data_IF_026046151878
#
_entry.id   IF_026046151878
#
_cell.length_a   1.000
_cell.length_b   1.000
_cell.length_c   1.000
_cell.angle_alpha   90.00
_cell.angle_beta   90.00
_cell.angle_gamma   90.00
#
_symmetry.space_group_name_H-M   'P 1'
#
loop_
_entity.id
_entity.type
_entity.pdbx_description
1 polymer ?
#
# COMPACT_ATOMS: atom_id res chain seq x y z
N UNK A 1 -19.51 -24.98 26.87
CA UNK A 1 -19.72 -23.95 26.37
C UNK A 1 -20.35 -22.96 26.68
N UNK A 2 -19.20 -21.41 27.02
CA UNK A 2 -20.01 -20.15 27.33
C UNK A 2 -21.00 -19.34 26.59
N UNK A 3 -22.19 -19.20 28.11
CA UNK A 3 -23.26 -18.35 27.18
C UNK A 3 -22.64 -17.12 25.92
N UNK A 4 -23.11 -17.02 24.59
CA UNK A 4 -22.78 -15.92 24.33
C UNK A 4 -23.33 -14.55 24.85
N UNK A 5 -23.03 -13.40 24.40
CA UNK A 5 -23.71 -12.18 24.92
C UNK A 5 -24.45 -11.82 24.61
N UNK A 6 -25.48 -10.85 24.92
CA UNK A 6 -26.62 -10.63 23.99
C UNK A 6 -26.03 -9.21 23.00
N UNK A 7 -26.06 -9.60 22.22
CA UNK A 7 -25.55 -8.36 20.45
C UNK A 7 -26.18 -8.28 19.48
N UNK A 8 -27.37 -7.40 19.98
CA UNK A 8 -28.48 -7.89 18.54
C UNK A 8 -28.03 -6.69 17.71
N UNK A 9 -26.70 -5.71 17.31
CA UNK A 9 -26.31 -4.90 16.72
C UNK A 9 -25.33 -5.69 15.69
N UNK A 10 -24.73 -6.55 15.98
CA UNK A 10 -24.12 -7.56 15.81
C UNK A 10 -24.63 -8.56 14.99
N UNK A 11 -25.42 -8.53 15.05
CA UNK A 11 -26.34 -10.09 14.75
C UNK A 11 -27.16 -9.59 13.58
N UNK A 12 -27.15 -8.16 13.25
CA UNK A 12 -27.77 -6.88 12.12
C UNK A 12 -26.55 -7.50 11.01
N UNK A 13 -25.21 -7.00 11.36
CA UNK A 13 -24.89 -7.47 10.61
C UNK A 13 -24.03 -8.80 10.08
N UNK A 14 -24.67 -9.90 10.60
CA UNK A 14 -24.64 -10.82 10.46
C UNK A 14 -25.44 -11.57 9.13
N UNK A 15 -26.26 -11.00 8.51
CA UNK A 15 -27.36 -10.67 7.51
C UNK A 15 -26.61 -10.76 6.37
N UNK A 16 -26.97 -11.85 5.68
CA UNK A 16 -26.55 -11.14 4.12
C UNK A 16 -25.61 -12.81 3.78
N UNK A 17 -25.69 -12.72 2.20
CA UNK A 17 -24.49 -14.08 1.47
C UNK A 17 -23.71 -13.98 1.77
N UNK A 18 -22.84 -13.29 2.55
CA UNK A 18 -21.15 -13.68 2.89
C UNK A 18 -20.98 -13.75 4.43
N UNK A 19 -20.24 -14.94 4.37
CA UNK A 19 -19.45 -14.87 5.37
C UNK A 19 -19.35 -14.08 6.45
N UNK A 20 -19.92 -13.37 7.53
CA UNK A 20 -19.34 -12.19 8.16
C UNK A 20 -18.50 -12.33 9.03
N UNK A 21 -17.37 -11.48 9.53
CA UNK A 21 -16.64 -12.01 10.72
C UNK A 21 -17.27 -11.67 11.70
N UNK A 22 -18.94 -11.37 12.43
CA UNK A 22 -19.40 -11.93 13.80
C UNK A 22 -19.84 -13.10 13.27
N UNK A 23 -19.82 -14.06 12.50
CA UNK A 23 -20.13 -15.53 12.38
C UNK A 23 -18.95 -16.16 13.06
N UNK A 24 -17.77 -15.30 12.29
CA UNK A 24 -16.66 -15.84 12.95
C UNK A 24 -16.24 -15.95 14.18
N UNK A 25 -16.68 -14.61 14.92
CA UNK A 25 -16.21 -13.94 16.10
C UNK A 25 -17.07 -15.46 17.12
N UNK A 26 -18.76 -15.27 16.83
CA UNK A 26 -19.12 -16.59 17.68
C UNK A 26 -18.75 -17.33 17.80
N UNK A 27 -18.71 -17.75 16.67
CA UNK A 27 -18.00 -19.71 16.55
C UNK A 27 -16.89 -19.54 17.82
N UNK A 28 -16.08 -19.01 17.39
CA UNK A 28 -14.85 -18.43 18.77
C UNK A 28 -15.07 -18.22 19.85
N UNK A 29 -16.41 -17.51 20.06
CA UNK A 29 -16.57 -17.32 21.67
C UNK A 29 -17.55 -18.05 22.52
N UNK A 30 -17.59 -19.55 21.39
CA UNK A 30 -17.83 -20.76 22.24
C UNK A 30 -17.38 -20.99 23.10
N UNK A 31 -16.15 -20.95 23.05
CA UNK A 31 -15.01 -21.74 23.70
C UNK A 31 -13.72 -20.82 24.18
N UNK A 32 -13.76 -19.53 24.06
CA UNK A 32 -13.06 -18.33 24.44
C UNK A 32 -13.40 -17.37 25.09
N UNK A 33 -13.35 -17.59 26.17
CA UNK A 33 -13.72 -16.18 27.01
C UNK A 33 -13.38 -15.32 26.84
N UNK A 34 -12.24 -14.94 26.30
CA UNK A 34 -11.55 -13.76 25.33
C UNK A 34 -12.22 -12.86 24.22
N UNK A 35 -12.35 -13.71 23.68
CA UNK A 35 -13.49 -13.69 22.48
C UNK A 35 -15.45 -13.38 22.95
N UNK A 36 -15.38 -14.24 23.99
CA UNK A 36 -17.20 -13.73 24.51
C UNK A 36 -16.92 -12.14 24.66
N UNK A 37 -15.85 -11.48 25.08
CA UNK A 37 -15.86 -10.46 26.25
C UNK A 37 -15.98 -9.45 25.08
N UNK A 38 -14.84 -9.71 23.81
CA UNK A 38 -14.61 -9.13 22.83
C UNK A 38 -16.00 -8.89 21.98
N UNK A 39 -16.66 -9.74 21.60
CA UNK A 39 -17.87 -9.84 21.51
C UNK A 39 -19.05 -8.38 21.74
N UNK A 40 -18.94 -8.42 23.20
CA UNK A 40 -19.56 -7.56 24.22
C UNK A 40 -18.97 -6.46 24.23
N UNK A 41 -17.73 -5.87 23.93
CA UNK A 41 -16.97 -4.91 23.89
C UNK A 41 -17.29 -4.45 22.32
N UNK A 42 -17.53 -4.84 21.04
CA UNK A 42 -18.23 -4.96 20.11
C UNK A 42 -19.30 -4.06 19.91
N UNK A 43 -20.28 -4.41 20.91
CA UNK A 43 -21.48 -4.33 20.45
C UNK A 43 -21.75 -3.13 21.48
N UNK A 44 -21.03 -3.13 22.43
CA UNK A 44 -21.09 -1.78 23.05
C UNK A 44 -20.64 -0.75 22.60
N UNK A 45 -19.55 -0.94 21.78
CA UNK A 45 -18.86 0.24 20.62
C UNK A 45 -19.70 0.30 19.39
N UNK A 46 -20.19 -0.03 18.91
CA UNK A 46 -21.96 0.26 18.19
C UNK A 46 -22.76 0.98 18.42
N UNK A 47 -23.29 0.28 19.90
CA UNK A 47 -24.10 1.24 20.72
C UNK A 47 -23.60 2.64 21.47
N UNK A 48 -22.52 3.03 21.48
CA UNK A 48 -22.32 4.08 22.18
C UNK A 48 -20.99 4.91 21.25
N UNK A 49 -20.83 4.23 20.11
CA UNK A 49 -19.88 4.82 18.93
C UNK A 49 -18.51 5.44 19.59
N UNK A 50 -18.04 4.55 20.56
CA UNK A 50 -16.89 4.62 21.18
C UNK A 50 -16.34 3.29 20.36
N UNK A 51 -14.58 3.48 20.31
CA UNK A 51 -14.03 2.76 19.41
C UNK A 51 -13.60 1.45 20.60
N UNK A 52 -13.92 0.54 20.63
CA UNK A 52 -13.51 -0.50 20.97
C UNK A 52 -12.28 -1.08 22.07
N UNK A 53 -11.68 -0.74 20.61
CA UNK A 53 -10.13 -1.04 21.36
C UNK A 53 -8.79 0.48 21.08
N UNK A 54 -10.07 1.27 22.01
CA UNK A 54 -9.19 2.84 23.13
C UNK A 54 -8.54 2.70 23.88
N UNK A 55 -8.63 1.19 24.13
CA UNK A 55 -7.70 1.24 25.40
C UNK A 55 -6.13 2.10 25.49
N UNK A 56 -6.01 2.68 26.18
CA UNK A 56 -4.66 3.17 26.16
C UNK A 56 -3.30 2.65 25.71
N UNK A 57 -3.42 3.19 24.33
CA UNK A 57 -1.77 2.67 23.63
C UNK A 57 -0.41 3.18 24.62
N UNK A 58 -0.58 1.98 25.61
CA UNK A 58 0.59 2.36 26.61
C UNK A 58 2.11 2.63 24.98
N UNK A 59 2.56 3.75 25.29
CA UNK A 59 3.31 3.76 24.55
C UNK A 59 4.82 2.51 24.39
N UNK A 60 4.82 1.67 23.33
CA UNK A 60 5.90 0.85 23.49
C UNK A 60 6.80 0.62 24.22
N UNK A 61 6.93 1.43 25.27
CA UNK A 61 8.03 1.38 26.20
C UNK A 61 7.87 -0.03 26.84
N UNK A 62 8.94 -1.03 26.44
CA UNK A 62 9.23 -2.15 26.64
C UNK A 62 9.05 -3.59 25.96
N UNK A 63 7.84 -2.89 24.80
CA UNK A 63 7.57 -4.15 23.60
C UNK A 63 8.43 -3.34 22.46
N UNK A 64 9.00 -4.72 21.51
CA UNK A 64 9.46 -4.59 20.50
C UNK A 64 8.45 -4.34 19.60
N UNK A 65 8.78 -3.39 18.27
CA UNK A 65 8.01 -2.83 17.21
C UNK A 65 7.40 -4.18 16.82
N UNK A 66 6.30 -3.81 16.57
CA UNK A 66 5.34 -4.60 15.82
C UNK A 66 4.25 -5.32 17.07
N UNK A 67 4.27 -5.12 18.15
CA UNK A 67 3.66 -5.30 19.75
C UNK A 67 2.49 -4.15 19.61
N UNK A 68 1.33 -4.37 19.43
CA UNK A 68 0.66 -3.39 20.08
C UNK A 68 -0.48 -3.83 21.45
N UNK A 69 0.07 -3.26 22.19
CA UNK A 69 -0.53 -3.13 23.97
C UNK A 69 -2.31 -2.74 23.28
N UNK A 70 -2.85 -3.30 23.93
CA UNK A 70 -4.55 -2.78 23.93
C UNK A 70 -4.99 -3.41 25.41
N UNK A 71 -5.82 -2.06 25.94
CA UNK A 71 -6.37 -2.06 27.29
C UNK A 71 -7.96 -1.54 26.99
N UNK A 72 -8.83 -2.16 27.68
CA UNK A 72 -10.28 -1.48 27.96
C UNK A 72 -10.29 -0.71 28.59
N UNK A 73 -10.47 0.47 28.15
CA UNK A 73 -11.06 1.78 29.13
C UNK A 73 -12.47 1.65 29.63
N UNK A 74 -13.61 0.65 29.07
CA UNK A 74 -14.55 0.18 29.65
C UNK A 74 -14.83 -0.21 31.07
N UNK A 75 -14.86 0.19 31.57
CA UNK A 75 -15.26 0.15 33.34
C UNK A 75 -16.56 -0.19 33.55
N UNK A 76 -16.63 -0.70 35.07
CA UNK A 76 -17.91 -0.58 35.65
C UNK A 76 -18.00 1.16 36.54
N UNK A 77 -19.29 1.02 37.37
CA UNK A 77 -19.17 2.19 38.37
C UNK A 77 -18.62 2.39 39.77
N UNK A 78 -17.66 1.02 39.59
CA UNK A 78 -16.41 0.74 40.78
C UNK A 78 -14.89 0.48 40.32
N UNK A 79 -15.09 1.16 38.86
CA UNK A 79 -13.76 1.19 38.26
C UNK A 79 -13.27 -0.02 37.65
N UNK A 80 -13.88 -1.76 37.71
CA UNK A 80 -13.54 -2.42 37.14
C UNK A 80 -13.97 -2.72 35.92
N UNK A 81 -12.86 -3.68 34.86
CA UNK A 81 -13.47 -3.71 33.74
C UNK A 81 -14.89 -4.44 33.27
N UNK A 82 -15.27 -4.19 32.47
CA UNK A 82 -16.17 -4.35 32.20
C UNK A 82 -16.70 -5.74 31.50
N UNK A 83 -14.80 -6.07 31.02
CA UNK A 83 -14.59 -7.23 29.75
C UNK A 83 -13.26 -7.50 30.36
N UNK A 84 -12.88 -8.30 31.91
CA UNK A 84 -12.03 -8.89 32.56
C UNK A 84 -11.43 -9.67 31.15
N UNK A 85 -11.70 -10.48 30.57
CA UNK A 85 -11.07 -11.31 29.68
C UNK A 85 -10.41 -10.88 28.86
N UNK A 86 -11.31 -9.97 28.20
CA UNK A 86 -10.43 -8.61 26.93
C UNK A 86 -10.06 -7.73 27.20
N UNK A 87 -9.96 -7.54 28.45
CA UNK A 87 -9.24 -6.27 29.18
C UNK A 87 -7.83 -5.57 29.05
N UNK A 88 -7.23 -6.47 28.67
CA UNK A 88 -5.56 -6.84 27.56
C UNK A 88 -5.74 -7.38 26.39
N UNK A 89 -5.30 -6.91 25.49
CA UNK A 89 -5.87 -7.90 24.12
C UNK A 89 -4.76 -7.25 23.23
N UNK A 90 -3.65 -8.03 23.72
CA UNK A 90 -2.60 -7.25 22.60
C UNK A 90 -2.61 -7.55 21.06
N UNK A 91 -2.06 -6.84 20.39
CA UNK A 91 -1.91 -7.29 18.95
C UNK A 91 -0.31 -7.22 18.39
N UNK A 92 -0.38 -8.54 17.49
CA UNK A 92 1.57 -8.62 17.22
C UNK A 92 1.35 -8.48 15.51
N UNK A 93 1.80 -7.65 14.63
CA UNK A 93 1.94 -7.15 13.41
C UNK A 93 3.16 -8.14 13.06
N UNK A 94 3.18 -8.63 12.14
CA UNK A 94 3.96 -10.14 11.87
C UNK A 94 4.38 -9.09 10.22
N UNK A 95 5.96 -9.08 9.79
CA UNK A 95 6.38 -8.80 8.30
C UNK A 95 6.16 -10.35 7.38
N UNK A 96 5.03 -9.56 6.76
CA UNK A 96 5.10 -10.50 5.74
C UNK A 96 5.92 -10.88 4.66
N UNK A 97 6.16 -12.29 3.64
CA UNK A 97 6.70 -12.82 3.33
C UNK A 97 6.89 -11.71 1.77
N UNK A 98 7.41 -11.36 1.44
CA UNK A 98 8.57 -10.69 -0.06
C UNK A 98 6.80 -10.83 -0.94
N UNK A 99 6.40 -10.33 -1.88
CA UNK A 99 5.32 -10.73 -2.51
C UNK A 99 3.79 -11.36 -1.78
N UNK A 100 3.98 -11.33 -0.68
CA UNK A 100 3.05 -11.94 0.59
C UNK A 100 2.33 -12.99 -0.35
N UNK A 101 3.29 -14.23 -0.73
CA UNK A 101 3.13 -15.62 -0.46
C UNK A 101 3.06 -16.21 0.25
N UNK A 102 1.79 -17.19 0.35
CA UNK A 102 1.60 -18.22 2.09
C UNK A 102 1.73 -19.63 1.15
N UNK A 103 1.87 -20.79 1.44
CA UNK A 103 1.36 -21.52 1.00
C UNK A 103 0.25 -22.31 1.94
N UNK A 104 -0.67 -22.81 2.06
CA UNK A 104 -2.27 -23.37 2.70
C UNK A 104 -1.26 -24.40 4.24
N UNK A 105 -0.18 -24.93 3.87
CA UNK A 105 0.25 -25.56 5.42
C UNK A 105 1.40 -23.96 6.27
N UNK A 106 2.21 -23.62 5.81
CA UNK A 106 2.15 -22.43 6.03
C UNK A 106 1.57 -21.46 6.92
N UNK A 107 0.39 -21.20 6.23
CA UNK A 107 -1.22 -20.69 7.06
C UNK A 107 -1.57 -20.94 7.97
N UNK A 108 -1.67 -22.66 8.22
CA UNK A 108 -2.26 -23.44 9.41
C UNK A 108 -0.72 -23.53 10.39
N UNK A 109 -0.04 -23.76 9.76
CA UNK A 109 0.80 -23.44 10.92
C UNK A 109 1.23 -22.30 11.81
N UNK A 110 1.23 -21.38 11.27
CA UNK A 110 0.45 -19.64 11.64
C UNK A 110 -0.60 -19.69 12.37
N UNK A 111 -1.83 -20.45 12.10
CA UNK A 111 -2.69 -20.82 12.97
C UNK A 111 -2.70 -21.19 13.98
N UNK A 112 -2.27 -22.42 13.74
CA UNK A 112 -1.66 -23.29 15.10
C UNK A 112 -0.94 -22.74 16.14
N UNK A 113 0.37 -21.90 15.93
CA UNK A 113 1.29 -21.43 16.84
C UNK A 113 0.35 -20.13 17.40
N UNK A 114 -0.37 -19.60 16.47
CA UNK A 114 -1.17 -18.58 17.55
C UNK A 114 -2.01 -18.76 18.61
N UNK A 115 -2.79 -20.31 18.12
CA UNK A 115 -3.46 -21.32 19.25
C UNK A 115 -2.96 -21.65 20.09
N UNK A 116 -1.57 -22.24 20.03
CA UNK A 116 -0.69 -22.67 21.20
C UNK A 116 0.27 -21.63 22.02
N UNK A 117 0.01 -20.56 21.49
CA UNK A 117 0.74 -19.73 22.19
C UNK A 117 -0.63 -18.92 23.51
N UNK A 118 -2.21 -19.52 23.21
CA UNK A 118 -3.02 -19.19 23.65
C UNK A 118 -4.10 -17.88 23.28
N UNK A 119 -3.24 -17.27 21.99
CA UNK A 119 -3.89 -16.42 21.06
C UNK A 119 -5.68 -16.56 21.51
N UNK A 120 -6.19 -15.51 20.33
CA UNK A 120 -7.72 -15.58 20.53
C UNK A 120 -8.29 -16.25 19.01
N UNK A 121 -6.90 -16.73 17.75
CA UNK A 121 -7.70 -17.23 16.77
C UNK A 121 -8.25 -16.32 16.09
N UNK A 122 -8.30 -15.10 16.24
CA UNK A 122 -8.06 -13.56 15.00
C UNK A 122 -6.94 -13.46 14.63
N UNK A 123 -6.96 -13.68 13.07
CA UNK A 123 -6.06 -13.27 12.70
C UNK A 123 -6.39 -12.51 11.55
N UNK A 124 -5.81 -11.28 10.78
CA UNK A 124 -6.52 -9.98 9.46
C UNK A 124 -4.78 -10.18 8.95
N UNK A 125 -5.51 -9.99 7.56
CA UNK A 125 -4.31 -9.56 6.58
C UNK A 125 -4.86 -7.97 6.08
N UNK A 126 -3.74 -7.68 6.79
CA UNK A 126 -3.67 -5.73 6.58
C UNK A 126 -3.62 -4.94 5.47
N UNK A 127 -4.04 -5.25 4.43
CA UNK A 127 -3.91 -4.71 3.17
C UNK A 127 -3.11 -3.45 2.85
N UNK A 128 -3.14 -2.57 3.50
CA UNK A 128 -2.14 -1.55 3.28
C UNK A 128 -0.77 -1.32 4.00
N UNK A 129 -0.58 -2.36 4.64
CA UNK A 129 1.19 -2.94 5.12
C UNK A 129 1.39 -4.08 4.95
N UNK A 130 0.59 -5.13 4.44
CA UNK A 130 0.81 -6.58 4.49
C UNK A 130 1.27 -6.98 5.35
N UNK A 131 0.83 -6.54 6.69
CA UNK A 131 1.22 -7.32 7.94
C UNK A 131 0.23 -8.53 8.21
N UNK A 132 0.37 -9.44 8.42
CA UNK A 132 -0.12 -10.70 9.39
C UNK A 132 -0.27 -9.97 10.81
N UNK A 133 -1.45 -9.71 11.35
CA UNK A 133 -2.14 -9.20 12.50
C UNK A 133 -2.61 -10.20 13.11
N UNK A 134 -1.81 -10.64 14.26
CA UNK A 134 -2.74 -11.65 14.81
C UNK A 134 -3.17 -10.57 16.28
N UNK A 135 -4.45 -11.07 16.66
CA UNK A 135 -5.21 -9.84 17.13
C UNK A 135 -5.82 -10.97 18.23
N UNK A 136 -5.38 -10.40 19.70
CA UNK A 136 -5.72 -10.81 20.92
C UNK A 136 -5.13 -11.71 21.62
N UNK A 137 -3.86 -11.52 22.53
CA UNK A 137 -3.35 -12.37 23.49
C UNK A 137 -3.20 -11.77 25.04
N UNK A 138 -2.76 -12.16 25.85
CA UNK A 138 -2.32 -11.72 27.08
C UNK A 138 -1.05 -11.46 27.41
N UNK A 139 -0.60 -10.97 28.15
CA UNK A 139 1.06 -10.02 28.11
C UNK A 139 1.89 -11.38 28.81
N UNK A 140 1.38 -12.13 29.20
CA UNK A 140 2.27 -13.61 29.72
C UNK A 140 2.34 -14.56 28.69
N UNK A 141 1.92 -14.15 27.48
CA UNK A 141 1.81 -15.09 26.10
C UNK A 141 2.70 -15.00 25.05
N UNK A 142 2.85 -13.46 25.11
CA UNK A 142 3.77 -12.91 24.16
C UNK A 142 4.55 -13.28 23.79
N UNK A 143 5.66 -13.52 24.81
CA UNK A 143 6.36 -14.10 24.65
C UNK A 143 6.64 -15.48 23.53
N UNK A 144 5.71 -16.13 24.08
CA UNK A 144 5.83 -18.02 23.49
C UNK A 144 4.87 -17.55 22.13
N UNK A 145 4.16 -17.22 21.72
CA UNK A 145 4.01 -16.23 20.23
C UNK A 145 4.83 -16.00 19.59
N UNK A 146 5.63 -14.87 19.81
CA UNK A 146 7.07 -14.31 19.53
C UNK A 146 8.07 -15.88 18.93
N UNK A 147 8.40 -16.51 19.73
CA UNK A 147 9.21 -17.40 19.70
C UNK A 147 8.68 -18.39 18.62
N UNK A 148 7.46 -18.59 18.62
CA UNK A 148 6.71 -19.53 17.60
C UNK A 148 6.76 -19.22 16.50
N UNK A 149 7.05 -18.10 16.00
CA UNK A 149 6.91 -17.25 15.04
C UNK A 149 7.97 -16.89 14.55
N UNK A 150 9.07 -16.81 15.07
CA UNK A 150 10.47 -16.80 15.00
C UNK A 150 10.98 -18.22 14.60
N UNK A 151 10.87 -19.22 15.27
CA UNK A 151 11.16 -20.60 14.56
C UNK A 151 10.52 -20.63 13.67
N UNK A 152 9.51 -20.17 12.89
CA UNK A 152 8.83 -20.24 11.78
C UNK A 152 9.84 -19.54 10.67
N UNK A 153 10.36 -18.82 11.45
CA UNK A 153 11.05 -18.07 10.23
C UNK A 153 10.53 -16.38 10.34
N UNK A 154 9.57 -16.22 11.10
CA UNK A 154 9.18 -14.88 11.08
C UNK A 154 9.58 -14.14 11.86
N UNK A 155 9.80 -12.41 11.63
CA UNK A 155 9.95 -11.46 12.41
C UNK A 155 8.23 -10.54 12.48
N UNK A 156 8.54 -9.85 13.38
CA UNK A 156 7.59 -8.86 13.56
C UNK A 156 7.83 -7.27 12.77
N UNK A 157 6.82 -6.69 12.68
CA UNK A 157 6.70 -5.76 11.64
C UNK A 157 6.85 -4.57 12.55
N UNK A 158 6.52 -3.49 12.32
CA UNK A 158 6.76 -2.04 12.55
C UNK A 158 5.39 -1.61 13.60
N UNK A 159 5.60 -1.00 14.46
CA UNK A 159 4.81 -0.26 14.99
C UNK A 159 4.98 0.63 15.70
N UNK A 160 3.91 2.02 15.32
CA UNK A 160 4.48 3.24 16.65
C UNK A 160 5.28 3.71 15.74
N UNK A 161 5.94 5.07 16.67
CA UNK A 161 6.99 6.20 15.68
C UNK A 161 8.42 5.17 15.05
N UNK A 162 8.43 3.84 14.54
CA UNK A 162 9.33 3.26 13.92
C UNK A 162 9.37 3.27 12.03
N UNK A 163 10.05 2.65 11.68
CA UNK A 163 10.01 2.05 10.67
C UNK A 163 8.63 0.61 10.72
N UNK A 164 8.04 1.20 9.75
CA UNK A 164 6.54 -0.10 9.65
C UNK A 164 6.72 -0.96 8.21
N UNK A 165 6.31 -2.10 8.90
CA UNK A 165 6.27 -2.97 7.97
C UNK A 165 5.59 -2.63 6.63
N UNK A 166 6.59 -3.32 5.65
CA UNK A 166 6.95 -2.82 4.36
C UNK A 166 6.78 -4.02 3.53
N UNK A 167 6.45 -3.71 2.11
CA UNK A 167 5.62 -4.93 0.94
C UNK A 167 5.77 -4.27 0.03
N UNK A 168 6.52 -5.70 -0.93
CA UNK A 168 6.05 -5.90 -2.41
C UNK A 168 4.92 -6.43 -3.03
N UNK A 169 4.58 -5.85 -4.24
CA UNK A 169 4.03 -6.82 -4.74
C UNK A 169 3.93 -8.10 -5.34
N UNK A 170 3.76 -8.84 -5.70
CA UNK A 170 4.20 -10.04 -6.34
C UNK A 170 4.99 -10.27 -7.34
N UNK A 171 5.22 -9.03 -8.14
CA UNK A 171 6.08 -8.70 -8.77
C UNK A 171 6.88 -9.92 -10.21
N UNK A 172 8.31 -9.90 -10.05
CA UNK A 172 8.92 -10.97 -10.99
C UNK A 172 8.61 -12.45 -10.44
N UNK A 173 8.41 -12.62 -9.24
CA UNK A 173 8.04 -14.02 -9.43
C UNK A 173 6.80 -14.24 -9.90
N UNK A 174 5.94 -13.71 -10.22
CA UNK A 174 4.40 -14.12 -10.86
C UNK A 174 3.86 -12.79 -11.88
N UNK A 175 4.70 -12.31 -12.13
CA UNK A 175 4.16 -10.77 -12.67
C UNK A 175 5.02 -10.56 -14.31
N UNK A 176 4.63 -10.73 -15.48
CA UNK A 176 5.32 -10.59 -16.88
C UNK A 176 5.76 -8.63 -16.62
N UNK A 177 4.78 -7.96 -16.40
CA UNK A 177 5.10 -6.54 -16.18
C UNK A 177 5.63 -5.83 -15.46
N UNK A 178 6.55 -7.16 -14.39
CA UNK A 178 7.49 -6.08 -13.55
C UNK A 178 8.83 -5.62 -14.52
N UNK A 179 9.65 -4.64 -13.41
CA UNK A 179 10.73 -4.25 -14.40
C UNK A 179 11.50 -3.97 -13.60
N UNK A 180 12.00 -4.93 -12.33
CA UNK A 180 13.16 -5.38 -11.57
C UNK A 180 12.80 -6.63 -10.26
N UNK A 181 13.72 -6.80 -9.52
CA UNK A 181 12.98 -7.22 -8.69
C UNK A 181 12.58 -7.20 -7.51
N UNK A 182 11.82 -6.75 -7.27
CA UNK A 182 11.00 -5.78 -5.92
C UNK A 182 11.11 -6.66 -4.49
N UNK A 183 10.65 -8.06 -4.93
CA UNK A 183 10.78 -8.91 -3.43
C UNK A 183 12.08 -8.81 -3.06
N UNK A 184 13.56 -8.95 -3.61
CA UNK A 184 14.76 -8.80 -3.58
C UNK A 184 15.12 -7.02 -2.60
N UNK A 185 14.76 -6.25 -3.48
CA UNK A 185 14.58 -4.75 -2.73
C UNK A 185 14.38 -4.53 -1.87
N UNK A 186 12.98 -5.20 -1.61
CA UNK A 186 11.88 -5.33 -0.15
C UNK A 186 13.11 -5.92 1.03
N UNK A 187 13.21 -7.52 0.48
CA UNK A 187 14.24 -8.07 1.80
C UNK A 187 16.06 -7.32 1.81
N UNK A 188 16.25 -6.83 1.08
CA UNK A 188 17.54 -6.09 1.66
C UNK A 188 17.11 -4.90 2.25
N UNK A 189 16.59 -4.06 1.64
CA UNK A 189 16.55 -2.70 2.48
C UNK A 189 15.62 -2.78 4.05
N UNK A 190 14.90 -3.57 4.39
CA UNK A 190 14.27 -4.48 5.40
C UNK A 190 15.48 -4.91 6.00
N UNK A 191 16.49 -5.69 5.76
CA UNK A 191 17.05 -6.41 6.83
C UNK A 191 18.25 -5.05 7.08
N UNK A 192 18.36 -4.19 6.22
CA UNK A 192 19.53 -3.47 6.45
C UNK A 192 18.95 -2.76 7.65
N UNK A 193 18.02 -2.01 7.63
CA UNK A 193 17.14 -1.30 8.86
C UNK A 193 16.20 -2.07 9.49
N UNK A 194 16.74 -2.78 10.18
CA UNK A 194 15.75 -3.91 11.05
C UNK A 194 15.37 -3.69 12.72
N UNK A 195 16.64 -2.67 12.98
CA UNK A 195 16.34 -2.33 14.25
C UNK A 195 16.08 -0.98 14.19
N UNK A 196 15.33 0.00 13.37
CA UNK A 196 14.42 1.12 13.22
C UNK A 196 13.42 0.55 12.70
N UNK A 197 13.07 -0.73 12.96
CA UNK A 197 11.96 -1.61 12.90
C UNK A 197 11.00 -1.71 13.84
N UNK A 198 12.29 -2.73 15.04
CA UNK A 198 12.08 -3.01 16.51
C UNK A 198 12.45 -2.06 17.20
N UNK A 199 12.89 -0.93 17.35
CA UNK A 199 13.05 -0.26 17.77
C UNK A 199 11.93 1.34 17.52
N UNK A 200 11.30 2.04 18.41
CA UNK A 200 10.91 3.57 18.53
C UNK A 200 12.22 4.06 18.37
N UNK A 201 12.91 4.53 16.90
CA UNK A 201 13.52 5.53 16.83
C UNK A 201 13.20 6.73 15.77
N UNK A 202 12.35 6.52 15.51
CA UNK A 202 11.84 7.35 14.54
C UNK A 202 10.99 8.84 15.10
N UNK A 203 10.71 10.02 14.48
CA UNK A 203 9.51 10.91 15.16
C UNK A 203 8.61 10.57 15.14
N UNK A 204 8.14 9.83 13.64
CA UNK A 204 7.02 9.27 13.46
C UNK A 204 7.45 8.17 12.40
N UNK A 205 6.08 7.23 11.79
CA UNK A 205 5.94 6.10 11.38
C UNK A 205 7.06 6.71 9.83
N UNK A 206 7.05 5.57 9.50
CA UNK A 206 8.08 5.71 7.94
C UNK A 206 7.94 4.52 7.45
N UNK A 207 7.54 4.14 6.03
CA UNK A 207 7.25 3.21 5.28
C UNK A 207 8.00 2.96 3.86
N UNK A 208 8.35 1.66 3.72
CA UNK A 208 8.74 1.61 2.07
C UNK A 208 7.78 1.00 1.89
N UNK A 209 7.64 1.24 0.11
CA UNK A 209 7.07 0.18 -0.71
C UNK A 209 7.66 0.11 -2.11
N UNK A 210 7.43 -1.18 -2.47
CA UNK A 210 7.66 -1.70 -3.84
C UNK A 210 7.01 -2.28 -4.28
N UNK A 211 6.85 -1.28 -6.01
CA UNK A 211 5.88 -1.98 -7.06
C UNK A 211 6.84 -2.42 -8.50
N UNK A 212 6.14 -3.63 -8.88
CA UNK A 212 7.33 -3.70 -9.79
C UNK A 212 6.93 -3.33 -11.13
N UNK A 213 5.56 -2.39 -11.50
CA UNK A 213 5.81 -2.03 -12.36
C UNK A 213 4.54 -0.48 -12.37
N UNK A 214 4.61 0.23 -12.92
CA UNK A 214 3.24 1.53 -12.86
C UNK A 214 1.85 0.97 -12.71
N UNK A 215 1.53 0.28 -12.87
CA UNK A 215 0.48 -0.52 -12.14
C UNK A 215 0.14 -0.37 -11.00
N UNK A 216 1.34 -0.01 -9.87
CA UNK A 216 1.38 0.49 -8.90
C UNK A 216 0.31 -0.82 -7.66
N UNK A 217 0.00 -1.77 -7.83
CA UNK A 217 -0.46 -3.09 -7.25
C UNK A 217 -0.88 -2.69 -5.55
N UNK A 218 0.37 -2.32 -5.41
CA UNK A 218 0.64 -1.93 -3.64
C UNK A 218 0.01 -0.58 -3.32
N UNK A 219 -0.43 0.33 -4.20
CA UNK A 219 -0.52 1.30 -3.68
C UNK A 219 0.68 2.30 -3.51
N UNK A 220 2.07 2.05 -3.88
CA UNK A 220 3.25 2.72 -3.46
C UNK A 220 3.49 4.47 -3.62
N UNK A 221 2.44 5.05 -3.82
CA UNK A 221 2.84 6.44 -4.98
C UNK A 221 2.16 7.17 -3.36
N UNK A 222 1.31 6.44 -3.02
CA UNK A 222 0.06 7.26 -2.44
C UNK A 222 0.79 6.77 -0.79
N UNK A 223 0.88 5.32 -0.40
CA UNK A 223 0.93 4.70 1.24
C UNK A 223 2.41 4.38 1.35
N UNK A 224 3.43 5.34 0.95
CA UNK A 224 4.46 4.93 1.35
C UNK A 224 5.48 6.69 1.93
N UNK A 225 6.11 6.73 2.21
CA UNK A 225 6.95 7.71 2.66
C UNK A 225 8.09 7.88 1.74
N UNK A 226 8.61 6.29 1.23
CA UNK A 226 9.66 6.27 -0.05
C UNK A 226 8.82 5.09 -0.35
N UNK A 227 8.93 4.98 -1.82
CA UNK A 227 8.64 4.36 -2.83
C UNK A 227 9.31 3.82 -4.12
N UNK A 228 9.38 2.78 -4.47
CA UNK A 228 10.28 2.18 -5.72
C UNK A 228 9.11 1.91 -6.81
N UNK A 229 8.57 2.59 -8.10
CA UNK A 229 8.10 2.14 -8.49
C UNK A 229 8.66 1.44 -10.16
N UNK A 230 8.45 -0.09 -10.35
CA UNK A 230 9.27 -0.09 -11.93
C UNK A 230 8.84 0.58 -12.50
N UNK A 231 9.63 0.97 -14.01
CA UNK A 231 9.64 1.61 -14.88
C UNK A 231 10.74 1.25 -16.45
N UNK A 232 10.73 1.58 -17.55
CA UNK A 232 11.69 1.58 -18.34
C UNK A 232 11.99 2.69 -19.04
N UNK A 233 13.29 2.57 -19.62
CA UNK A 233 13.39 4.16 -20.59
C UNK A 233 13.47 3.91 -21.91
N UNK A 234 13.31 2.59 -22.15
CA UNK A 234 13.58 2.77 -24.43
C UNK A 234 11.89 2.56 -24.67
N UNK A 235 11.93 1.64 -26.02
CA UNK A 235 10.27 2.04 -26.02
C UNK A 235 9.73 0.79 -25.32
N UNK A 236 8.11 0.99 -25.72
CA UNK A 236 7.16 -0.16 -25.76
C UNK A 236 7.51 -1.04 -26.67
N UNK A 237 7.52 -2.50 -26.49
CA UNK A 237 7.74 -3.36 -27.55
C UNK A 237 6.34 -3.97 -27.80
N UNK A 238 6.04 -4.47 -29.27
CA UNK A 238 5.27 -4.89 -29.95
C UNK A 238 5.60 -6.19 -30.15
N UNK A 239 4.88 -7.34 -30.13
CA UNK A 239 4.51 -8.75 -30.66
C UNK A 239 3.53 -8.17 -31.72
N UNK A 240 3.79 -8.46 -32.92
CA UNK A 240 3.03 -8.67 -33.99
C UNK A 240 2.16 -10.01 -34.14
N UNK A 241 2.32 -10.77 -34.09
CA UNK A 241 1.00 -12.09 -34.00
C UNK A 241 0.34 -12.14 -32.61
N UNK A 242 0.46 -11.98 -31.57
CA UNK A 242 -0.73 -11.02 -30.21
C UNK A 242 -1.15 -10.06 -30.93
N UNK A 243 -0.52 -8.69 -31.66
CA UNK A 243 -1.13 -7.78 -31.78
C UNK A 243 -2.78 -7.86 -32.88
N UNK A 244 -2.18 -8.51 -34.43
CA UNK A 244 -3.32 -8.77 -35.11
C UNK A 244 -3.85 -10.12 -34.10
N UNK A 245 -3.70 -10.98 -33.72
CA UNK A 245 -4.51 -11.67 -32.91
C UNK A 245 -5.99 -10.90 -32.16
N UNK A 246 -5.10 -10.17 -31.70
CA UNK A 246 -5.94 -9.06 -30.48
C UNK A 246 -7.25 -7.73 -31.35
N UNK A 247 -6.39 -7.84 -32.22
CA UNK A 247 -7.20 -6.89 -33.26
C UNK A 247 -8.26 -7.73 -34.29
N UNK A 248 -8.15 -9.03 -34.36
CA UNK A 248 -9.27 -9.37 -35.24
C UNK A 248 -10.43 -9.67 -34.03
N UNK A 249 -9.86 -10.15 -32.70
CA UNK A 249 -10.96 -10.37 -31.92
C UNK A 249 -11.81 -8.80 -31.41
N UNK A 250 -11.43 -7.86 -31.46
CA UNK A 250 -11.36 -6.73 -30.91
C UNK A 250 -11.95 -5.39 -32.25
N UNK A 251 -11.46 -5.57 -33.03
CA UNK A 251 -11.76 -4.88 -34.46
C UNK A 251 -11.07 -3.43 -34.13
N UNK A 252 -11.49 -2.78 -35.03
CA UNK A 252 -11.12 -1.25 -35.03
C UNK A 252 -11.83 -0.33 -34.36
N UNK A 253 -13.23 -0.84 -33.75
CA UNK A 253 -14.20 0.21 -32.64
C UNK A 253 -13.79 0.12 -31.59
N UNK A 254 -13.16 -1.12 -31.12
CA UNK A 254 -12.44 -1.25 -29.53
C UNK A 254 -11.12 -0.84 -29.70
N UNK A 255 -10.15 -1.07 -30.58
CA UNK A 255 -8.73 -0.32 -30.65
C UNK A 255 -8.89 1.02 -30.43
N UNK A 256 -10.13 2.16 -31.09
CA UNK A 256 -9.89 3.60 -30.90
C UNK A 256 -10.75 3.82 -29.98
N UNK A 257 -11.70 2.87 -28.87
CA UNK A 257 -12.11 3.56 -27.59
C UNK A 257 -10.98 3.12 -26.39
N UNK A 258 -10.84 1.83 -26.64
CA UNK A 258 -10.41 1.25 -25.07
C UNK A 258 -8.48 1.38 -25.61
N UNK A 259 -8.10 1.72 -26.48
CA UNK A 259 -6.24 2.08 -26.84
C UNK A 259 -6.30 3.61 -27.15
N UNK A 260 -6.47 4.29 -28.59
CA UNK A 260 -6.29 5.31 -28.78
C UNK A 260 -6.49 6.44 -27.86
N UNK A 261 -8.44 6.54 -27.55
CA UNK A 261 -8.99 7.52 -27.20
C UNK A 261 -8.33 7.34 -25.27
N UNK A 262 -7.65 6.12 -24.83
CA UNK A 262 -7.80 6.40 -23.25
C UNK A 262 -6.20 6.64 -23.05
N UNK A 263 -5.58 6.77 -24.55
CA UNK A 263 -3.96 7.14 -23.96
C UNK A 263 -3.91 8.81 -23.18
N UNK A 264 -3.37 8.82 -22.24
CA UNK A 264 -3.83 9.98 -21.25
C UNK A 264 -3.02 11.03 -22.00
N UNK A 265 -1.91 10.92 -22.86
CA UNK A 265 -0.76 11.71 -23.58
C UNK A 265 -1.22 11.67 -25.34
N UNK A 266 -2.24 11.00 -25.61
CA UNK A 266 -2.21 11.17 -26.59
C UNK A 266 -1.33 10.63 -27.39
N UNK A 267 -0.21 9.79 -27.06
CA UNK A 267 1.32 9.17 -27.28
C UNK A 267 1.00 8.12 -28.49
N UNK A 268 -0.43 7.87 -28.61
CA UNK A 268 -1.24 6.59 -29.58
C UNK A 268 -1.89 6.88 -30.64
N UNK A 269 -1.59 6.68 -31.70
CA UNK A 269 -2.45 7.11 -33.01
C UNK A 269 -2.47 5.89 -34.01
N UNK A 270 -4.24 6.32 -34.49
CA UNK A 270 -4.40 5.26 -35.93
C UNK A 270 -3.08 5.59 -36.92
N UNK A 271 -2.59 4.35 -37.70
CA UNK A 271 -2.04 4.37 -38.67
C UNK A 271 -2.03 3.48 -39.97
N UNK A 272 -1.51 3.87 -41.38
CA UNK A 272 -1.73 2.37 -42.02
C UNK A 272 -0.60 1.92 -42.26
N UNK A 273 -0.82 0.54 -42.26
CA UNK A 273 0.37 -0.45 -42.12
C UNK A 273 0.90 -0.27 -43.60
N UNK A 274 1.53 0.32 -43.42
CA UNK A 274 2.25 1.06 -45.38
C UNK A 274 3.89 0.18 -45.45
N UNK A 275 4.53 -0.63 -44.07
CA UNK A 275 5.38 -1.27 -44.39
C UNK A 275 6.68 0.01 -44.30
N UNK A 276 6.25 1.02 -44.23
CA UNK A 276 7.17 2.66 -44.34
C UNK A 276 8.06 2.37 -42.56
N UNK A 277 9.07 2.54 -43.06
CA UNK A 277 9.98 2.90 -41.22
C UNK A 277 9.18 3.93 -40.45
N UNK A 278 9.14 3.80 -39.08
CA UNK A 278 9.08 4.98 -38.21
C UNK A 278 9.99 5.50 -37.79
N UNK A 279 9.98 6.89 -36.91
CA UNK A 279 10.68 7.60 -37.05
C UNK A 279 11.34 7.15 -35.47
N UNK A 280 12.59 7.64 -35.22
CA UNK A 280 13.46 7.76 -33.72
C UNK A 280 12.25 7.72 -32.48
N UNK A 281 11.94 7.05 -31.21
CA UNK A 281 11.33 7.18 -30.27
C UNK A 281 9.71 6.30 -30.69
N UNK A 282 9.90 6.00 -31.95
CA UNK A 282 8.17 5.66 -32.65
C UNK A 282 7.98 3.86 -31.73
N UNK A 283 7.04 3.72 -31.65
CA UNK A 283 6.64 1.85 -31.95
C UNK A 283 5.24 1.80 -32.82
N UNK A 284 6.00 0.97 -33.65
CA UNK A 284 4.73 1.01 -34.69
C UNK A 284 4.16 -0.88 -34.20
N UNK A 285 2.88 -0.86 -34.08
CA UNK A 285 2.04 -2.03 -33.59
C UNK A 285 1.18 -2.48 -34.76
N UNK A 286 1.64 -3.57 -35.63
CA UNK A 286 0.91 -3.99 -36.81
C UNK A 286 -0.30 -4.41 -36.39
N UNK A 287 -1.95 -4.16 -36.56
CA UNK A 287 -2.92 -4.34 -36.32
C UNK A 287 -3.59 -5.71 -37.77
N UNK A 288 -3.47 -4.70 -38.51
CA UNK A 288 -3.92 -6.19 -40.04
C UNK A 288 -2.84 -5.77 -40.81
N UNK A 289 -3.10 -6.07 -42.13
CA UNK A 289 -2.55 -5.39 -43.55
C UNK A 289 -2.46 -4.00 -44.21
N UNK A 290 -3.76 -4.18 -43.71
CA UNK A 290 -3.99 -2.32 -43.72
C UNK A 290 -4.36 -1.37 -42.16
N UNK A 291 -4.31 -1.65 -41.53
CA UNK A 291 -4.15 -0.59 -39.71
C UNK A 291 -2.52 -1.11 -39.51
N UNK A 292 -2.04 -0.29 -38.20
CA UNK A 292 -1.27 0.23 -37.53
C UNK A 292 -1.31 1.03 -36.29
N UNK A 293 -0.74 0.86 -35.30
CA UNK A 293 -1.08 1.82 -34.23
C UNK A 293 0.45 2.45 -34.11
N UNK A 294 0.89 3.80 -34.01
CA UNK A 294 2.02 4.11 -33.76
C UNK A 294 1.74 4.84 -32.13
N UNK A 295 3.57 4.42 -31.52
CA UNK A 295 3.29 4.90 -30.62
C UNK A 295 4.76 5.67 -30.08
N UNK A 296 4.01 7.22 -29.93
CA UNK A 296 5.50 8.23 -29.64
C UNK A 296 6.01 7.80 -28.29
N UNK A 297 7.01 7.41 -27.99
CA UNK A 297 7.71 6.58 -26.72
C UNK A 297 7.94 8.27 -26.01
N UNK A 298 8.22 9.15 -26.46
CA UNK A 298 8.75 10.45 -25.86
C UNK A 298 7.84 11.42 -25.39
N UNK A 299 6.28 10.88 -26.00
CA UNK A 299 5.38 11.28 -25.32
C UNK A 299 4.55 10.66 -24.25
N UNK A 300 4.74 9.22 -24.54
CA UNK A 300 4.69 8.16 -23.37
C UNK A 300 4.60 8.11 -22.15
N UNK A 301 4.08 8.61 -21.06
CA UNK A 301 4.22 8.35 -19.89
C UNK A 301 4.13 7.25 -18.86
N UNK A 302 4.30 5.94 -19.52
CA UNK A 302 4.48 5.08 -19.80
C UNK A 302 3.27 4.46 -18.47
N UNK A 303 2.24 4.72 -18.85
CA UNK A 303 0.83 4.45 -17.60
C UNK A 303 0.46 3.04 -17.36
N UNK A 304 0.53 2.02 -18.34
CA UNK A 304 0.48 0.89 -18.47
C UNK A 304 -0.72 0.46 -19.04
N UNK A 305 -1.86 0.88 -19.55
CA UNK A 305 -3.12 1.53 -19.99
C UNK A 305 -2.95 0.24 -20.61
N UNK A 306 -2.43 0.79 -22.07
CA UNK A 306 -2.39 0.07 -23.49
C UNK A 306 -1.72 -1.27 -23.06
N UNK A 307 -0.75 -1.64 -22.63
CA UNK A 307 -0.28 -2.97 -22.31
C UNK A 307 -1.60 -4.25 -21.35
N UNK A 308 -2.06 -3.22 -20.38
CA UNK A 308 -3.05 -4.27 -19.58
C UNK A 308 -4.20 -4.69 -20.48
N UNK A 309 -4.21 -3.15 -21.45
CA UNK A 309 -5.78 -3.80 -22.65
C UNK A 309 -5.41 -4.46 -23.44
N UNK A 310 -4.00 -4.61 -23.90
CA UNK A 310 -3.39 -5.47 -25.29
C UNK A 310 -2.39 -6.97 -24.59
N UNK A 311 -2.88 -7.29 -23.46
CA UNK A 311 -1.89 -7.85 -22.66
C UNK A 311 -0.88 -9.23 -23.98
N UNK A 312 0.46 -9.45 -23.51
CA UNK A 312 1.40 -9.68 -24.17
C UNK A 312 1.85 -9.54 -25.93
N UNK A 313 0.45 -8.52 -26.62
CA UNK A 313 0.56 -7.76 -27.63
C UNK A 313 1.33 -6.64 -27.46
N UNK A 314 1.43 -6.00 -26.44
CA UNK A 314 2.17 -4.57 -26.17
C UNK A 314 3.15 -5.22 -24.77
N UNK A 315 3.96 -4.91 -24.74
CA UNK A 315 5.13 -5.05 -23.74
C UNK A 315 6.44 -4.04 -23.03
N UNK A 316 6.64 -3.71 -21.87
CA UNK A 316 7.57 -2.96 -21.11
C UNK A 316 9.15 -2.92 -22.22
N UNK A 317 9.70 -1.64 -22.02
CA UNK A 317 10.80 -1.81 -22.97
C UNK A 317 11.41 -2.94 -22.13
N UNK A 318 12.80 -3.04 -22.97
CA UNK A 318 14.20 -3.66 -22.50
C UNK A 318 14.90 -3.17 -20.94
N UNK A 319 14.85 -1.68 -21.47
CA UNK A 319 15.99 -1.06 -20.64
C UNK A 319 15.05 -0.58 -18.73
N UNK A 320 15.03 -1.74 -18.28
CA UNK A 320 14.02 -1.71 -17.11
C UNK A 320 15.02 -1.08 -15.90
N UNK A 321 14.40 -0.46 -14.76
CA UNK A 321 14.54 -0.11 -13.55
C UNK A 321 13.46 0.40 -12.66
N UNK A 322 13.93 1.88 -11.91
CA UNK A 322 12.89 1.82 -11.01
C UNK A 322 12.69 3.45 -11.03
N UNK A 323 11.74 4.19 -11.04
CA UNK A 323 11.10 5.42 -10.63
C UNK A 323 11.41 5.62 -8.78
N UNK A 324 12.08 6.27 -8.24
CA UNK A 324 12.00 6.61 -6.83
C UNK A 324 11.30 7.41 -6.56
N UNK A 325 10.56 7.60 -5.14
CA UNK A 325 9.42 8.58 -5.09
C UNK A 325 9.69 8.71 -3.28
N UNK A 326 9.38 9.86 -2.77
CA UNK A 326 9.37 10.16 -1.25
C UNK A 326 7.89 11.15 -1.13
N UNK A 327 7.76 10.95 -0.42
CA UNK A 327 6.61 11.84 0.79
C UNK A 327 4.92 11.26 -0.01
N UNK A 328 4.95 10.19 -0.05
CA UNK A 328 3.28 10.07 0.08
C UNK A 328 2.97 9.30 1.34
N UNK A 329 1.64 10.26 1.62
CA UNK A 329 0.56 10.13 2.53
C UNK A 329 -0.64 9.78 1.95
N UNK A 330 -1.30 8.69 2.40
CA UNK A 330 -2.99 8.56 2.13
C UNK A 330 -3.79 8.81 3.73
N UNK A 331 -3.47 9.60 4.62
CA UNK A 331 -4.23 10.20 5.36
C UNK A 331 -4.22 11.64 5.90
N UNK A 332 -5.08 12.44 6.40
CA UNK A 332 -5.76 13.17 6.02
C UNK A 332 -5.64 14.56 7.37
N UNK A 333 -4.55 14.64 7.63
CA UNK A 333 -4.16 15.68 8.28
C UNK A 333 -4.54 17.25 7.50
N UNK A 334 -3.94 17.21 6.55
CA UNK A 334 -3.70 18.12 5.30
C UNK A 334 -3.97 17.91 4.06
N UNK A 335 -4.27 17.03 3.79
CA UNK A 335 -4.76 16.02 2.76
C UNK A 335 -3.73 14.77 2.47
N UNK A 336 -4.63 14.07 1.84
CA UNK A 336 -3.32 12.85 0.91
C UNK A 336 -2.62 13.50 -0.17
N UNK A 337 -1.55 12.94 -0.09
CA UNK A 337 -0.34 13.56 -0.72
C UNK A 337 0.42 12.38 -1.59
N UNK A 338 0.97 12.32 -2.84
CA UNK A 338 1.30 12.01 -3.44
C UNK A 338 2.61 11.45 -3.85
N UNK A 339 3.61 10.70 -3.71
CA UNK A 339 5.05 10.48 -3.47
C UNK A 339 5.10 11.76 -4.98
N UNK A 340 6.61 11.94 -4.54
CA UNK A 340 7.38 13.14 -5.68
C UNK A 340 7.94 12.57 -6.32
N UNK A 341 8.31 12.42 -7.61
CA UNK A 341 9.78 11.70 -7.87
C UNK A 341 11.04 12.18 -7.36
N UNK A 342 11.59 12.25 -6.99
CA UNK A 342 13.35 11.95 -6.77
C UNK A 342 14.52 11.24 -7.03
N UNK A 343 14.14 10.37 -8.11
CA UNK A 343 15.05 9.55 -9.43
C UNK A 343 14.34 9.06 -10.08
N UNK A 344 14.13 10.07 -11.53
CA UNK A 344 13.50 9.43 -12.73
C UNK A 344 13.50 8.05 -13.00
N UNK A 345 14.65 7.53 -13.31
CA UNK A 345 15.00 6.21 -13.83
C UNK A 345 16.52 6.01 -12.62
N UNK A 346 16.46 4.67 -11.90
CA UNK A 346 17.42 3.95 -11.13
C UNK A 346 17.34 2.48 -11.72
N UNK A 347 18.48 1.90 -12.30
CA UNK A 347 18.64 0.24 -12.28
C UNK A 347 18.61 -0.39 -11.13
N UNK A 348 18.46 -1.12 -11.13
CA UNK A 348 17.76 -2.07 -10.04
C UNK A 348 18.58 -3.53 -10.92
N UNK A 349 19.72 -3.83 -10.91
CA UNK A 349 19.93 -5.24 -11.65
C UNK A 349 21.01 -5.88 -10.83
N UNK A 350 21.96 -5.01 -10.72
CA UNK A 350 23.43 -5.79 -9.87
C UNK A 350 23.22 -5.71 -8.53
N UNK A 351 24.20 -6.35 -7.72
CA UNK A 351 24.04 -6.14 -6.55
C UNK A 351 24.32 -4.54 -6.02
N UNK A 352 25.61 -4.13 -6.45
CA UNK A 352 26.08 -2.41 -6.40
C UNK A 352 24.54 -1.76 -6.44
N UNK A 353 23.70 -2.10 -7.33
CA UNK A 353 22.63 -1.44 -7.75
C UNK A 353 21.61 -1.46 -6.60
N UNK A 354 20.86 -2.53 -5.77
CA UNK A 354 20.68 -2.66 -4.95
C UNK A 354 21.45 -1.92 -3.25
N UNK A 355 22.79 -2.11 -3.71
CA UNK A 355 23.33 -1.65 -2.14
C UNK A 355 23.10 0.01 -2.63
N UNK A 356 23.32 0.70 -3.85
CA UNK A 356 22.89 1.85 -3.92
C UNK A 356 21.52 2.29 -3.65
N UNK A 357 20.52 1.94 -3.49
CA UNK A 357 19.51 1.89 -3.22
C UNK A 357 19.28 1.19 -1.57
N UNK A 358 20.01 0.64 -1.25
CA UNK A 358 20.35 0.55 0.26
C UNK A 358 20.69 2.18 1.08
N UNK A 359 22.06 2.45 0.54
CA UNK A 359 21.95 3.66 0.91
C UNK A 359 21.41 4.85 1.09
N UNK A 360 20.97 4.84 -0.27
CA UNK A 360 19.92 5.69 -0.60
C UNK A 360 18.53 5.70 0.85
N UNK A 361 17.91 4.62 0.98
CA UNK A 361 17.00 4.52 1.80
C UNK A 361 17.64 5.05 3.15
N UNK A 362 19.05 4.39 3.61
CA UNK A 362 19.97 4.55 4.99
C UNK A 362 19.50 6.28 5.08
N UNK A 363 20.19 6.79 3.94
CA UNK A 363 20.17 8.40 4.06
C UNK A 363 19.22 9.17 3.85
N UNK A 364 17.88 8.73 3.40
CA UNK A 364 16.46 9.01 3.95
C UNK A 364 16.16 9.08 4.98
N UNK A 365 15.95 7.99 5.86
CA UNK A 365 15.64 7.81 6.89
C UNK A 365 16.51 8.54 8.22
N UNK A 366 17.52 8.35 7.88
CA UNK A 366 18.93 9.37 8.69
C UNK A 366 17.93 10.62 8.82
N UNK A 367 17.99 11.63 7.47
CA UNK A 367 17.41 12.59 7.47
C UNK A 367 16.15 12.80 7.81
N UNK A 368 15.29 11.73 7.59
CA UNK A 368 13.75 12.04 8.46
C UNK A 368 14.04 12.18 9.64
N UNK A 369 14.84 11.44 10.26
CA UNK A 369 15.18 11.24 11.91
C UNK A 369 15.67 12.51 12.32
N UNK A 370 16.53 12.91 11.80
CA UNK A 370 17.09 14.24 12.55
C UNK A 370 15.95 15.35 12.03
N UNK A 371 15.50 15.57 11.00
CA UNK A 371 14.58 16.30 10.33
C UNK A 371 13.18 16.92 10.97
N UNK A 372 12.42 15.28 11.16
CA UNK A 372 10.99 16.03 11.07
C UNK A 372 10.21 15.84 12.78
N UNK A 373 9.64 16.65 12.68
CA UNK A 373 8.66 16.89 13.80
C UNK A 373 8.32 15.96 14.29
N UNK A 374 7.82 16.00 15.75
CA UNK A 374 6.72 14.62 16.21
C UNK A 374 5.34 14.63 15.85
N UNK A 375 5.21 13.59 15.45
CA UNK A 375 4.01 13.02 14.18
C UNK A 375 3.94 13.61 12.89
N UNK A 376 4.59 14.19 12.43
CA UNK A 376 5.32 14.78 10.60
C UNK A 376 5.53 13.75 10.20
N UNK A 377 4.89 13.32 8.96
CA UNK A 377 5.31 12.69 7.74
C UNK A 377 6.36 13.27 7.01
N UNK A 378 7.16 12.55 6.01
CA UNK A 378 8.36 12.64 5.46
C UNK A 378 7.29 13.70 4.00
N UNK A 379 6.45 13.55 3.59
CA UNK A 379 5.50 14.38 2.63
C UNK A 379 5.43 16.15 3.63
N UNK A 380 5.26 15.93 4.95
CA UNK A 380 5.02 17.22 5.51
C UNK A 380 6.20 17.72 5.68
N UNK A 381 7.28 16.93 6.32
CA UNK A 381 8.57 17.51 6.22
C UNK A 381 9.05 18.28 5.22
N UNK A 382 9.35 17.53 4.40
CA UNK A 382 9.55 17.80 2.84
C UNK A 382 8.53 19.58 2.45
N UNK A 383 7.52 19.27 2.53
CA UNK A 383 6.93 21.05 2.56
C UNK A 383 7.23 21.83 3.35
N UNK A 384 7.50 21.49 4.60
CA UNK A 384 7.98 22.64 5.35
C UNK A 384 9.65 23.15 5.16
N UNK A 385 9.90 22.43 5.44
CA UNK A 385 11.98 22.23 4.47
C UNK A 385 12.04 22.95 3.40
N UNK A 386 11.49 22.55 2.17
CA UNK A 386 11.63 22.22 0.96
C UNK A 386 12.03 20.77 0.22
N UNK A 387 11.65 20.82 -0.96
CA UNK A 387 12.10 19.71 -1.49
C UNK A 387 13.78 19.93 -1.96
N UNK A 388 14.13 21.03 -2.31
CA UNK A 388 15.51 20.97 -2.66
C UNK A 388 16.37 20.78 -1.17
N UNK A 389 15.85 21.50 -0.30
CA UNK A 389 17.02 21.14 1.04
C UNK A 389 17.20 19.60 0.99
N UNK A 390 16.18 18.94 1.23
CA UNK A 390 15.81 17.80 1.50
C UNK A 390 16.72 16.83 0.42
N UNK A 391 16.53 17.34 -0.64
CA UNK A 391 17.26 16.40 -1.92
C UNK A 391 19.27 16.45 -1.34
N UNK A 392 19.65 18.39 -1.06
CA UNK A 392 20.83 18.05 -0.62
C UNK A 392 21.42 17.81 0.66
N UNK A 393 20.70 17.69 1.13
CA UNK A 393 20.13 16.68 3.02
C UNK A 393 20.31 15.48 2.68
N UNK A 394 20.09 14.59 2.02
CA UNK A 394 20.68 13.10 1.47
C UNK A 394 21.99 12.92 0.38
N UNK A 395 22.39 13.87 0.08
CA UNK A 395 23.33 13.86 -0.96
C UNK A 395 23.51 13.77 -2.41
N UNK A 396 21.85 14.48 -2.90
CA UNK A 396 21.54 13.70 -4.11
C UNK A 396 21.29 15.34 -5.08
N UNK A 397 21.81 14.63 -5.97
CA UNK A 397 21.64 16.16 -7.11
C UNK A 397 20.55 16.16 -7.41
N UNK A 398 19.82 17.49 -7.91
CA UNK A 398 19.04 17.48 -8.46
C UNK A 398 18.98 17.36 -10.33
N UNK A 399 17.95 16.32 -10.23
CA UNK A 399 17.43 16.58 -11.58
C UNK A 399 16.97 17.10 -12.29
N UNK A 400 17.33 18.12 -13.41
CA UNK A 400 16.95 19.15 -13.76
C UNK A 400 15.85 18.51 -15.05
N UNK A 401 15.37 17.42 -14.64
CA UNK A 401 13.75 17.12 -15.18
C UNK A 401 12.51 16.83 -14.00
N UNK A 402 13.39 16.87 -12.42
CA UNK A 402 12.35 16.62 -11.65
C UNK A 402 11.77 18.16 -10.95
N UNK A 403 12.60 19.54 -12.05
CA UNK A 403 12.11 20.43 -11.84
C UNK A 403 11.38 21.45 -12.89
N UNK A 404 11.90 21.10 -13.72
CA UNK A 404 11.49 21.66 -15.30
C UNK A 404 9.85 20.96 -15.42
N UNK A 405 9.84 19.81 -14.54
CA UNK A 405 8.68 19.28 -15.11
C UNK A 405 8.36 18.15 -13.30
N UNK A 406 8.08 19.47 -12.47
CA UNK A 406 7.71 18.31 -11.75
C UNK A 406 6.44 17.49 -10.94
N UNK A 407 5.65 17.82 -12.18
CA UNK A 407 4.78 16.58 -12.17
C UNK A 407 4.66 15.75 -13.58
N UNK A 408 5.58 15.62 -14.13
CA UNK A 408 6.15 14.58 -15.47
C UNK A 408 5.93 13.28 -14.29
N UNK A 409 5.59 13.12 -13.05
CA UNK A 409 5.54 11.66 -12.84
C UNK A 409 4.52 11.27 -13.99
N UNK A 410 5.02 9.68 -13.81
CA UNK A 410 4.41 9.30 -15.07
C UNK A 410 2.45 9.00 -14.98
N UNK A 411 1.96 8.92 -13.38
CA UNK A 411 0.84 9.30 -12.81
C UNK A 411 -0.02 10.14 -12.81
N UNK A 412 0.66 11.47 -13.08
CA UNK A 412 -0.17 12.84 -13.14
C UNK A 412 0.19 13.47 -14.48
N UNK A 413 -1.02 13.36 -14.80
CA UNK A 413 -1.20 14.44 -15.94
C UNK A 413 -2.26 15.30 -15.66
N UNK A 414 -1.75 16.46 -15.68
CA UNK A 414 -2.48 17.86 -15.25
C UNK A 414 -3.44 18.55 -16.46
N UNK A 415 -3.11 18.11 -17.98
CA UNK A 415 -3.90 18.82 -18.72
C UNK A 415 -5.03 18.24 -19.09
N UNK A 416 -6.80 19.32 -18.72
CA UNK A 416 -7.62 19.06 -18.81
C UNK A 416 -8.30 18.52 -17.09
N UNK A 417 -7.34 18.51 -16.11
CA UNK A 417 -7.72 18.53 -14.81
C UNK A 417 -8.56 19.65 -14.11
N UNK A 418 -7.82 20.55 -14.44
CA UNK A 418 -8.62 22.29 -14.10
C UNK A 418 -10.24 21.84 -14.64
N UNK A 419 -10.33 21.70 -16.24
CA UNK A 419 -11.77 21.39 -16.70
C UNK A 419 -12.40 20.43 -15.95
N UNK A 420 -11.75 19.43 -15.16
CA UNK A 420 -12.51 18.16 -14.43
C UNK A 420 -13.11 18.16 -13.40
N UNK A 421 -11.58 18.95 -12.47
CA UNK A 421 -12.13 19.73 -11.12
C UNK A 421 -13.57 20.25 -11.27
N UNK A 422 -13.37 21.69 -12.07
CA UNK A 422 -14.76 22.36 -12.37
C UNK A 422 -15.88 21.91 -12.56
N UNK A 423 -16.16 20.40 -13.26
CA UNK A 423 -17.02 19.69 -13.86
C UNK A 423 -17.59 19.05 -12.62
N UNK A 424 -16.51 18.19 -11.68
CA UNK A 424 -16.66 17.87 -10.40
C UNK A 424 -17.53 18.41 -9.19
N UNK A 425 -16.39 19.92 -9.07
CA UNK A 425 -17.31 20.67 -8.37
C UNK A 425 -18.67 21.52 -8.26
N UNK A 426 -19.09 21.59 -10.05
CA UNK A 426 -19.96 22.17 -10.32
C UNK A 426 -21.32 21.26 -9.92
N UNK A 427 -20.83 19.94 -10.40
CA UNK A 427 -21.57 18.62 -10.00
C UNK A 427 -21.94 17.95 -8.56
N UNK A 428 -21.31 19.09 -7.65
CA UNK A 428 -21.42 18.57 -6.42
C UNK A 428 -21.64 19.86 -5.39
N UNK A 429 -22.12 21.18 -6.26
CA UNK A 429 -22.85 21.98 -6.04
C UNK A 429 -24.26 21.82 -6.30
N UNK A 430 -24.73 21.14 -7.29
CA UNK A 430 -25.66 20.85 -7.97
C UNK A 430 -26.44 19.32 -7.11
N UNK A 431 -25.78 18.78 -7.01
CA UNK A 431 -26.22 17.74 -6.16
C UNK A 431 -26.50 18.03 -4.50
N UNK A 432 -26.55 19.30 -4.24
CA UNK A 432 -26.78 20.03 -3.09
C UNK A 432 -26.36 19.01 -1.56
N UNK A 433 -25.26 19.43 -0.73
CA UNK A 433 -24.36 18.46 0.55
C UNK A 433 -25.24 17.28 0.82
N UNK A 434 -25.41 15.82 -0.03
CA UNK A 434 -26.17 15.02 0.13
C UNK A 434 -24.62 14.22 1.05
N UNK A 435 -23.56 14.60 0.48
CA UNK A 435 -22.66 13.58 1.52
C UNK A 435 -22.33 14.40 2.70
N UNK A 436 -22.59 15.61 2.58
CA UNK A 436 -22.49 16.19 4.46
C UNK A 436 -23.63 16.01 5.25
N UNK A 437 -24.69 15.56 4.32
CA UNK A 437 -24.95 14.78 6.16
C UNK A 437 -25.16 13.50 6.35
N UNK A 438 -23.74 12.62 5.93
CA UNK A 438 -23.77 11.27 6.59
C UNK A 438 -22.64 11.04 6.78
N UNK A 439 -21.26 12.13 6.21
CA UNK A 439 -19.97 12.19 7.34
C UNK A 439 -19.83 13.18 8.28
N UNK A 440 -20.94 12.96 9.20
CA UNK A 440 -21.23 13.05 10.79
C UNK A 440 -19.47 13.60 11.57
N UNK A 441 -19.49 14.56 11.07
CA UNK A 441 -17.98 15.05 12.17
C UNK A 441 -18.21 15.18 13.25
N UNK A 442 -17.92 14.17 14.44
CA UNK A 442 -17.72 14.04 15.71
C UNK A 442 -17.19 15.66 16.41
N UNK A 443 -16.62 16.24 15.38
CA UNK A 443 -16.18 17.49 15.69
C UNK A 443 -17.18 19.32 15.84
N UNK A 444 -17.57 19.07 14.81
CA UNK A 444 -18.67 19.93 14.40
C UNK A 444 -19.79 19.87 15.39
N UNK A 445 -20.05 19.13 16.42
CA UNK A 445 -21.12 19.32 17.62
C UNK A 445 -20.57 19.67 19.08
N UNK A 446 -19.12 20.41 19.03
CA UNK A 446 -18.44 20.97 20.39
C UNK A 446 -18.26 21.99 20.24
N UNK A 447 -18.67 23.21 19.24
CA UNK A 447 -18.70 24.87 19.38
C UNK A 447 -20.15 25.12 19.05
#
# INVERSE_FOLDING_TARGET
MNKLPHTPLLDQLESGPWPSFVTSLKRLARDNPMMSDMMGQLETSYRTRFGYWKGGTVGVVGYGGGIIPRFTELKDETGKPLFPEAAEFHTLRVQPPAGMHYSSDLLRQLCDTWLEAGGSGLIAFHGQSGDIMFQGIRTENVQQAFDGLNAMGFDLGGAGPALRTSMSCVGAARCEMSCYDEARALRTVINRNIDDMHRPSLPYKFKFKFSGCPNDCVNAIQRSDMATIGTWKDNIRADEELSRAWFADHGMKDTINMVVNLCPTKAIQLADNTGASVGEGVTRVVLSDEHALEIDNHNCVRCMHCLNVMPGALLPGRDKGVTVLIGGKGVLKIGATMGTVIIPFMKLETDEDFDKLNDLARSVLDFFAENALEHERTGEMIERIGLVNFLEGIGLEVDPNMILHPRANPYIRTDGWDEEAEKWFARKAEAGSRHTRNTGDPMARAA
#
